data_IF_185906681470
#
_entry.id   IF_185906681470
#
_cell.length_a   1.000
_cell.length_b   1.000
_cell.length_c   1.000
_cell.angle_alpha   90.00
_cell.angle_beta   90.00
_cell.angle_gamma   90.00
#
_symmetry.space_group_name_H-M   'P 1'
#
loop_
_entity.id
_entity.type
_entity.pdbx_description
1 polymer ?
#
# COMPACT_ATOMS: atom_id res chain seq x y z
N UNK A 1 17.81 -15.15 13.76
CA UNK A 1 16.81 -15.02 14.49
C UNK A 1 15.33 -15.13 14.01
N UNK A 2 15.01 -14.81 15.07
CA UNK A 2 12.84 -14.10 15.18
C UNK A 2 13.02 -13.31 14.56
N UNK A 3 13.99 -12.39 15.02
CA UNK A 3 13.71 -10.76 14.38
C UNK A 3 13.50 -11.07 13.00
N UNK A 4 13.89 -11.75 12.00
CA UNK A 4 13.85 -11.35 10.75
C UNK A 4 12.59 -11.85 10.65
N UNK A 5 11.90 -12.66 11.04
CA UNK A 5 9.87 -13.00 10.55
C UNK A 5 9.39 -11.53 11.34
N UNK A 6 9.78 -10.61 11.70
CA UNK A 6 8.81 -9.82 12.02
C UNK A 6 9.85 -8.38 11.56
N UNK A 7 10.44 -8.53 10.31
CA UNK A 7 11.16 -7.28 10.10
C UNK A 7 10.27 -6.06 9.15
N UNK A 8 10.27 -5.38 9.77
CA UNK A 8 9.53 -4.05 9.16
C UNK A 8 10.08 -3.95 7.48
N UNK A 9 10.67 -4.78 6.90
CA UNK A 9 10.72 -4.79 5.61
C UNK A 9 9.63 -4.46 4.82
N UNK A 10 8.43 -5.62 5.08
CA UNK A 10 7.04 -5.53 4.26
C UNK A 10 6.67 -4.39 4.57
N UNK A 11 6.50 -3.94 5.95
CA UNK A 11 6.15 -2.74 6.27
C UNK A 11 6.45 -1.26 5.40
N UNK A 12 7.54 -1.18 5.45
CA UNK A 12 8.29 -0.20 4.59
C UNK A 12 7.79 -0.29 3.08
N UNK A 13 7.96 -1.55 3.13
CA UNK A 13 7.49 -1.64 0.98
C UNK A 13 6.37 -1.27 1.06
N UNK A 14 5.47 -1.44 1.74
CA UNK A 14 4.12 -1.18 1.78
C UNK A 14 3.51 0.21 1.69
N UNK A 15 4.34 1.07 2.50
CA UNK A 15 4.37 2.44 2.68
C UNK A 15 5.02 3.21 1.38
N UNK A 16 6.10 2.85 1.08
CA UNK A 16 6.68 2.96 -0.28
C UNK A 16 5.51 2.72 -1.24
N UNK A 17 4.85 2.06 -1.55
CA UNK A 17 3.66 1.91 -2.18
C UNK A 17 2.81 2.83 -2.37
N UNK A 18 2.29 3.05 -0.97
CA UNK A 18 1.43 4.39 -0.61
C UNK A 18 1.46 5.53 -1.25
N UNK A 19 3.25 5.50 -1.17
CA UNK A 19 3.48 6.78 -1.42
C UNK A 19 3.91 6.80 -2.95
N UNK A 20 3.60 5.72 -3.86
CA UNK A 20 4.15 5.68 -5.40
C UNK A 20 2.26 5.82 -5.66
N UNK A 21 1.60 5.31 -4.98
CA UNK A 21 0.65 5.44 -5.81
C UNK A 21 -0.17 6.73 -5.65
N UNK A 22 0.14 7.64 -4.52
CA UNK A 22 -0.21 8.88 -4.35
C UNK A 22 0.69 10.02 -5.64
N UNK A 23 1.97 9.67 -5.56
CA UNK A 23 2.17 10.00 -6.81
C UNK A 23 1.97 10.53 -7.92
N UNK A 24 1.28 8.43 -8.29
CA UNK A 24 0.59 8.47 -9.54
C UNK A 24 -0.50 9.52 -9.73
N UNK A 25 -1.51 9.59 -8.36
CA UNK A 25 -2.06 10.50 -8.42
C UNK A 25 -2.45 11.71 -8.70
N UNK A 26 -0.99 12.04 -8.00
CA UNK A 26 -1.13 13.67 -8.44
C UNK A 26 -0.79 13.83 -9.73
N UNK A 27 -0.33 12.76 -10.70
CA UNK A 27 0.00 12.75 -12.19
C UNK A 27 -0.96 12.45 -12.73
N UNK A 28 -1.75 12.36 -12.26
CA UNK A 28 -3.21 11.66 -12.98
C UNK A 28 -3.63 10.55 -13.55
N UNK A 29 -3.01 9.97 -12.95
CA UNK A 29 -2.79 8.46 -13.21
C UNK A 29 -3.72 7.25 -12.43
N UNK A 30 -4.87 7.62 -12.47
CA UNK A 30 -5.17 6.85 -11.25
C UNK A 30 -5.41 5.70 -11.87
N UNK A 31 -4.98 4.72 -13.07
CA UNK A 31 -5.28 3.12 -13.16
C UNK A 31 -4.01 2.21 -12.49
N UNK A 32 -3.10 3.00 -12.39
CA UNK A 32 -1.80 2.78 -12.02
C UNK A 32 -1.96 2.92 -10.38
N UNK A 33 -2.54 4.42 -10.20
CA UNK A 33 -2.62 4.64 -8.66
C UNK A 33 -3.27 3.44 -7.78
N UNK A 34 -4.19 3.60 -8.59
CA UNK A 34 -5.30 1.83 -8.26
C UNK A 34 -4.43 0.55 -8.11
N UNK A 35 -4.16 0.39 -9.07
CA UNK A 35 -3.51 -0.84 -9.07
C UNK A 35 -1.92 -0.95 -8.34
N UNK A 36 -1.31 0.11 -7.88
CA UNK A 36 -0.82 0.43 -6.65
C UNK A 36 -1.45 -0.12 -5.50
N UNK A 37 -2.07 0.51 -5.33
CA UNK A 37 -2.79 0.23 -4.05
C UNK A 37 -3.25 -1.25 -3.97
N UNK A 38 -3.91 -1.65 -4.49
CA UNK A 38 -4.83 -2.96 -5.11
C UNK A 38 -3.11 -4.17 -4.28
N UNK A 39 -2.21 -3.58 -5.19
CA UNK A 39 -0.76 -4.63 -4.76
C UNK A 39 -0.92 -4.80 -3.37
N UNK A 40 -1.21 -3.61 -2.25
CA UNK A 40 -0.81 -3.70 -0.98
C UNK A 40 -1.83 -4.31 -0.09
N UNK A 41 -3.25 -4.50 -1.09
CA UNK A 41 -4.40 -4.70 -0.06
C UNK A 41 -4.30 -6.49 -0.64
N UNK A 42 -3.63 -6.89 -1.46
CA UNK A 42 -3.61 -8.06 -1.89
C UNK A 42 -2.32 -8.81 -1.38
N UNK A 43 -1.10 -8.10 -1.00
CA UNK A 43 -0.30 -9.05 -1.11
C UNK A 43 -0.03 -8.76 0.44
N UNK A 44 -0.15 -7.24 1.32
CA UNK A 44 0.96 -7.15 2.69
C UNK A 44 -0.22 -7.74 3.20
N UNK A 45 0.65 -8.42 4.26
CA UNK A 45 0.38 -9.04 5.28
C UNK A 45 1.37 -9.36 6.82
N UNK A 46 0.76 -8.80 7.90
CA UNK A 46 -0.46 -9.12 8.49
C UNK A 46 -1.48 -7.71 7.84
N UNK A 47 -2.81 -7.80 7.82
CA UNK A 47 -3.67 -6.78 7.66
C UNK A 47 -3.23 -5.44 8.93
N UNK A 48 -3.18 -6.11 10.32
CA UNK A 48 -3.49 -5.39 11.43
C UNK A 48 -3.03 -3.74 11.75
N UNK A 49 -2.10 -3.66 10.65
CA UNK A 49 -1.16 -2.23 11.09
C UNK A 49 -1.90 -1.07 10.64
N UNK A 50 -2.76 -1.28 9.78
CA UNK A 50 -3.66 0.02 9.42
C UNK A 50 -3.57 0.37 8.07
N UNK A 51 -2.31 -0.21 7.41
CA UNK A 51 -1.56 -0.17 6.38
C UNK A 51 -2.72 -0.82 4.82
N UNK A 52 -3.12 -1.48 5.30
CA UNK A 52 -3.91 -2.16 4.26
C UNK A 52 -5.45 -0.99 4.28
N UNK A 53 -5.74 -1.11 5.47
CA UNK A 53 -6.93 -0.24 5.47
C UNK A 53 -7.21 1.41 4.87
N UNK A 54 -5.09 1.50 4.95
CA UNK A 54 -5.18 3.01 4.56
C UNK A 54 -5.08 2.89 2.60
N UNK A 55 -5.18 1.56 2.56
CA UNK A 55 -5.05 1.86 0.89
C UNK A 55 -6.08 1.68 0.25
N UNK A 56 -7.00 0.57 1.09
CA UNK A 56 -8.61 0.71 0.30
C UNK A 56 -9.23 1.83 0.78
N UNK A 57 -8.92 2.52 1.76
CA UNK A 57 -9.63 4.23 2.03
C UNK A 57 -9.09 4.97 0.63
N UNK A 58 -7.87 5.09 0.09
CA UNK A 58 -7.13 5.68 -0.91
C UNK A 58 -7.75 5.27 -2.28
N UNK A 59 -8.14 4.02 -2.27
CA UNK A 59 -8.75 2.96 -3.38
C UNK A 59 -9.98 3.98 -3.69
N UNK A 60 -10.49 4.17 -2.87
CA UNK A 60 -12.30 4.31 -2.28
C UNK A 60 -12.50 5.97 -2.78
N UNK A 61 -11.28 6.29 -2.51
CA UNK A 61 -11.20 8.16 -3.20
C UNK A 61 -10.94 8.05 -4.62
N UNK A 62 -10.29 7.17 -5.50
CA UNK A 62 -10.10 7.39 -6.96
C UNK A 62 -11.16 7.38 -7.45
N UNK A 63 -12.66 6.65 -6.98
CA UNK A 63 -13.76 6.72 -7.96
C UNK A 63 -14.38 7.82 -8.05
#
# INVERSE_FOLDING_TARGET
GDVYKRQPHAFWLAKSFLVLGDIYVQKGDMFQARATYQSIVDGYTPADDGIVAEAKEKIKKLN
#
